data_IF_103660011485
#
_entry.id   IF_103660011485
#
_cell.length_a   1.000
_cell.length_b   1.000
_cell.length_c   1.000
_cell.angle_alpha   90.00
_cell.angle_beta   90.00
_cell.angle_gamma   90.00
#
_symmetry.space_group_name_H-M   'P 1'
#
loop_
_entity.id
_entity.type
_entity.pdbx_description
1 polymer ?
#
# COMPACT_ATOMS: atom_id res chain seq x y z
N UNK A 1 21.60 -26.33 -37.99
CA UNK A 1 21.48 -25.94 -36.57
C UNK A 1 20.30 -25.37 -36.08
N UNK A 2 19.46 -26.71 -34.61
CA UNK A 2 18.03 -26.28 -34.81
C UNK A 2 17.74 -24.35 -34.08
N UNK A 3 16.72 -23.98 -34.97
CA UNK A 3 16.56 -23.04 -34.71
C UNK A 3 15.78 -22.85 -33.13
N UNK A 4 16.72 -22.05 -32.48
CA UNK A 4 16.01 -22.25 -30.82
C UNK A 4 15.11 -20.64 -30.63
N UNK A 5 13.80 -20.80 -30.63
CA UNK A 5 12.83 -20.20 -30.12
C UNK A 5 13.38 -18.78 -28.96
N UNK A 6 14.22 -19.75 -28.04
CA UNK A 6 14.81 -18.61 -27.05
C UNK A 6 16.07 -18.11 -27.19
N UNK A 7 16.57 -17.43 -27.69
CA UNK A 7 17.74 -17.08 -27.97
C UNK A 7 18.89 -16.05 -26.93
N UNK A 8 17.78 -15.30 -26.02
CA UNK A 8 18.91 -14.72 -24.85
C UNK A 8 18.26 -15.77 -23.65
N UNK A 9 19.75 -14.91 -23.08
CA UNK A 9 19.70 -15.40 -21.74
C UNK A 9 20.22 -14.33 -20.62
N UNK A 10 20.02 -14.72 -19.72
CA UNK A 10 19.92 -13.68 -18.22
C UNK A 10 20.47 -13.98 -17.45
N UNK A 11 21.62 -13.72 -16.89
CA UNK A 11 22.77 -13.86 -16.33
C UNK A 11 22.10 -13.26 -14.48
N UNK A 12 22.33 -13.31 -13.45
CA UNK A 12 21.94 -13.35 -12.12
C UNK A 12 23.13 -13.22 -11.17
N UNK A 13 23.50 -12.28 -10.69
CA UNK A 13 24.46 -12.37 -9.35
C UNK A 13 23.57 -12.73 -7.92
N UNK A 14 23.85 -13.29 -7.02
CA UNK A 14 23.02 -13.25 -5.96
C UNK A 14 24.08 -13.07 -4.60
N UNK A 15 23.69 -12.47 -3.64
CA UNK A 15 24.18 -12.44 -2.51
C UNK A 15 23.82 -13.42 -1.71
N UNK A 16 24.36 -14.74 -0.81
CA UNK A 16 23.94 -15.72 -0.41
C UNK A 16 22.92 -15.83 0.57
N UNK A 17 22.09 -14.66 0.51
CA UNK A 17 21.16 -14.59 1.84
C UNK A 17 20.01 -14.22 0.40
N UNK A 18 20.20 -12.99 -0.69
CA UNK A 18 19.05 -13.28 -2.16
C UNK A 18 19.02 -14.69 -2.41
N UNK A 19 20.21 -15.53 -2.29
CA UNK A 19 20.09 -16.95 -2.90
C UNK A 19 19.07 -17.53 -2.05
N UNK A 20 19.30 -17.45 -0.77
CA UNK A 20 18.24 -18.22 0.41
C UNK A 20 16.86 -18.19 -0.15
N UNK A 21 16.74 -16.83 -0.08
CA UNK A 21 15.54 -16.44 -0.66
C UNK A 21 14.66 -16.96 -1.91
N UNK A 22 15.38 -17.11 -2.69
CA UNK A 22 15.12 -17.30 -4.04
C UNK A 22 15.17 -18.67 -3.65
N UNK A 23 15.90 -19.81 -3.04
CA UNK A 23 15.54 -20.84 -3.06
C UNK A 23 14.30 -21.52 -2.56
N UNK A 24 14.13 -20.65 -1.25
CA UNK A 24 12.89 -20.60 -0.21
C UNK A 24 11.82 -20.29 -1.28
N UNK A 25 11.77 -19.29 -2.17
CA UNK A 25 10.45 -19.54 -2.61
C UNK A 25 9.97 -19.82 -3.77
N UNK A 26 11.42 -20.61 -4.29
CA UNK A 26 11.27 -21.35 -5.64
C UNK A 26 10.73 -23.01 -4.79
N UNK A 27 11.03 -23.56 -4.04
CA UNK A 27 10.53 -24.87 -3.14
C UNK A 27 9.17 -24.40 -3.18
N UNK A 28 8.80 -23.35 -2.55
CA UNK A 28 7.42 -23.16 -2.14
C UNK A 28 6.50 -23.18 -3.63
N UNK A 29 7.21 -22.97 -4.39
CA UNK A 29 5.94 -22.61 -5.83
C UNK A 29 5.88 -23.99 -6.78
N UNK A 30 6.46 -25.16 -6.37
CA UNK A 30 6.24 -26.34 -6.67
C UNK A 30 6.43 -26.54 -8.78
N UNK A 31 7.56 -25.43 -8.96
CA UNK A 31 7.94 -25.01 -10.18
C UNK A 31 8.82 -26.33 -10.91
N UNK A 32 9.01 -26.88 -11.64
CA UNK A 32 9.80 -28.04 -12.18
C UNK A 32 11.41 -27.40 -12.27
N UNK A 33 11.45 -25.92 -12.68
CA UNK A 33 13.44 -26.01 -12.74
C UNK A 33 12.99 -24.21 -12.44
N UNK A 34 13.94 -24.07 -12.35
CA UNK A 34 14.11 -22.46 -11.24
C UNK A 34 14.27 -21.42 -12.73
N UNK A 35 14.48 -21.44 -13.80
CA UNK A 35 14.00 -21.00 -15.38
C UNK A 35 12.50 -20.53 -15.22
N UNK A 36 11.82 -21.79 -15.14
CA UNK A 36 10.45 -21.96 -14.93
C UNK A 36 9.84 -20.42 -13.67
N UNK A 37 10.39 -21.23 -13.02
CA UNK A 37 9.96 -20.14 -12.15
C UNK A 37 10.22 -18.99 -12.28
N UNK A 38 11.40 -18.19 -11.95
CA UNK A 38 11.90 -17.28 -12.73
C UNK A 38 11.14 -16.42 -13.80
N UNK A 39 10.53 -17.07 -14.87
CA UNK A 39 10.07 -16.32 -16.30
C UNK A 39 8.50 -16.72 -15.61
N UNK A 40 7.70 -17.21 -14.57
CA UNK A 40 6.53 -17.16 -14.46
C UNK A 40 6.78 -15.94 -13.32
N UNK A 41 7.47 -15.57 -12.55
CA UNK A 41 7.40 -14.47 -11.64
C UNK A 41 7.66 -13.30 -12.45
N UNK A 42 9.10 -12.92 -13.26
CA UNK A 42 8.51 -11.96 -14.37
C UNK A 42 7.58 -12.15 -15.23
N UNK A 43 6.94 -12.93 -15.60
CA UNK A 43 5.53 -12.47 -17.21
C UNK A 43 4.34 -13.00 -16.37
N UNK A 44 4.35 -13.21 -15.31
CA UNK A 44 3.33 -13.78 -13.88
C UNK A 44 2.43 -12.54 -13.70
N UNK A 45 3.08 -11.33 -13.38
CA UNK A 45 2.90 -10.16 -12.42
C UNK A 45 3.09 -8.86 -12.97
N UNK A 46 2.18 -8.10 -13.45
CA UNK A 46 2.08 -6.90 -13.40
C UNK A 46 2.29 -6.34 -12.59
N UNK A 47 3.48 -5.35 -12.98
CA UNK A 47 4.53 -4.69 -11.67
C UNK A 47 3.55 -3.31 -11.93
N UNK A 48 2.55 -3.41 -10.54
CA UNK A 48 2.26 -1.93 -10.21
C UNK A 48 2.82 -1.21 -9.13
N UNK A 49 3.18 0.01 -9.76
CA UNK A 49 3.17 1.37 -8.85
C UNK A 49 2.34 2.01 -8.97
N UNK A 50 2.13 1.48 -7.24
CA UNK A 50 0.84 2.00 -6.62
C UNK A 50 1.03 3.73 -6.57
N UNK A 51 0.24 4.81 -6.70
CA UNK A 51 0.42 6.08 -5.95
C UNK A 51 0.04 6.26 -4.52
N UNK A 52 0.81 6.09 -3.92
CA UNK A 52 0.48 6.24 -2.35
C UNK A 52 0.02 7.35 -2.08
N UNK A 53 0.44 8.69 -2.78
CA UNK A 53 -0.07 10.16 -2.41
C UNK A 53 -1.55 10.30 -1.68
N UNK A 54 -2.38 9.72 -2.16
CA UNK A 54 -3.40 9.77 -1.29
C UNK A 54 -3.56 9.33 0.51
N UNK A 55 -2.76 8.05 0.21
CA UNK A 55 -2.56 8.05 1.95
C UNK A 55 -1.92 8.21 2.38
N UNK A 56 -0.60 8.86 1.83
CA UNK A 56 0.39 9.98 2.43
C UNK A 56 -0.23 10.70 3.45
N UNK A 57 -0.99 11.80 2.39
CA UNK A 57 -1.97 13.12 2.64
C UNK A 57 -3.27 12.73 3.89
N UNK A 58 -3.53 11.66 3.97
CA UNK A 58 -4.37 11.38 4.95
C UNK A 58 -3.73 10.86 6.11
N UNK A 59 -2.62 10.14 5.88
CA UNK A 59 -1.55 9.90 6.91
C UNK A 59 -0.70 11.19 8.07
N UNK A 60 -0.85 12.19 7.05
CA UNK A 60 -0.35 13.93 7.69
C UNK A 60 -1.77 14.53 8.09
N UNK A 61 -2.90 14.41 7.60
CA UNK A 61 -3.87 14.93 8.23
C UNK A 61 -4.11 14.22 9.54
N UNK A 62 -4.30 13.18 9.13
CA UNK A 62 -4.35 12.18 10.86
C UNK A 62 -3.08 12.92 11.47
N UNK A 63 -1.76 13.33 11.85
CA UNK A 63 -0.93 13.34 12.18
C UNK A 63 -1.28 14.90 13.11
N UNK A 64 -1.82 15.86 12.04
CA UNK A 64 -2.00 17.29 12.37
C UNK A 64 -3.27 17.30 13.26
N UNK A 65 -3.86 15.98 13.01
CA UNK A 65 -5.39 16.18 14.13
C UNK A 65 -4.95 15.62 15.73
N UNK A 66 -4.31 14.45 15.89
CA UNK A 66 -3.42 14.00 16.71
C UNK A 66 -2.92 15.34 17.49
N UNK A 67 -1.96 15.97 17.00
CA UNK A 67 -1.10 16.94 17.24
C UNK A 67 -2.26 18.11 18.19
N UNK A 68 -3.20 18.55 17.49
CA UNK A 68 -4.67 19.60 18.06
C UNK A 68 -4.80 18.92 18.90
N UNK A 69 -5.31 17.63 19.29
CA UNK A 69 -5.98 16.55 20.38
C UNK A 69 -5.31 16.75 21.76
N UNK A 70 -3.91 16.49 20.63
CA UNK A 70 -2.54 16.62 21.59
C UNK A 70 -2.33 17.74 22.78
N UNK A 71 -2.70 19.03 22.31
CA UNK A 71 -2.10 20.11 22.53
C UNK A 71 -3.86 20.30 23.63
N UNK A 72 -5.31 20.04 23.57
CA UNK A 72 -5.79 20.20 24.09
C UNK A 72 -6.04 19.34 25.22
N UNK A 73 -5.34 18.25 25.15
CA UNK A 73 -5.03 17.33 26.57
C UNK A 73 -4.08 18.13 27.37
N UNK A 74 -3.30 18.52 26.85
CA UNK A 74 -1.82 19.32 27.38
C UNK A 74 -2.79 20.63 28.34
N UNK A 75 -3.60 21.04 27.57
CA UNK A 75 -4.25 22.52 28.26
C UNK A 75 -5.42 21.99 29.27
N UNK A 76 -5.90 21.17 28.70
CA UNK A 76 -6.58 20.25 30.03
C UNK A 76 -6.07 19.75 31.50
N UNK A 77 -5.24 19.18 30.87
CA UNK A 77 -4.26 18.43 32.09
C UNK A 77 -3.63 19.83 32.97
N UNK A 78 -3.12 20.68 32.28
CA UNK A 78 -2.83 22.14 32.84
C UNK A 78 -3.72 23.07 33.97
N UNK A 79 -5.05 23.19 33.38
CA UNK A 79 -6.27 23.89 33.87
C UNK A 79 -6.66 22.70 35.18
N UNK A 80 -6.78 21.61 35.14
CA UNK A 80 -7.55 20.37 35.30
C UNK A 80 -9.31 20.97 35.46
N UNK A 81 -9.32 21.14 34.11
CA UNK A 81 -10.57 21.47 33.86
C UNK A 81 -10.80 21.02 32.60
N UNK A 82 -12.36 20.76 32.37
CA UNK A 82 -12.40 20.53 30.47
C UNK A 82 -13.70 21.71 30.31
N UNK A 83 -13.60 22.82 29.42
CA UNK A 83 -14.27 23.43 28.80
C UNK A 83 -15.14 23.05 27.76
N UNK A 84 -16.06 23.58 27.62
CA UNK A 84 -17.03 23.50 26.24
C UNK A 84 -16.66 23.52 25.25
N UNK A 85 -15.91 24.19 25.14
CA UNK A 85 -14.79 24.93 24.21
C UNK A 85 -13.73 23.85 23.70
N UNK A 86 -13.20 22.63 24.79
CA UNK A 86 -12.49 21.87 24.29
C UNK A 86 -12.95 20.97 23.57
N UNK A 87 -14.87 20.47 23.93
CA UNK A 87 -15.15 19.44 23.40
C UNK A 87 -15.75 19.71 22.18
N UNK A 88 -16.28 20.86 21.78
CA UNK A 88 -16.49 21.98 20.51
C UNK A 88 -15.27 21.73 19.20
N UNK A 89 -14.04 21.34 19.92
CA UNK A 89 -12.61 21.71 18.93
C UNK A 89 -12.53 20.53 18.52
N UNK A 90 -12.83 19.21 19.62
CA UNK A 90 -12.53 18.12 19.23
C UNK A 90 -13.41 17.03 18.40
N UNK A 91 -14.67 17.77 18.23
CA UNK A 91 -16.03 17.50 17.60
C UNK A 91 -15.80 17.82 16.50
N UNK A 92 -15.38 19.15 16.40
CA UNK A 92 -14.67 19.77 14.76
C UNK A 92 -13.75 18.72 14.09
N UNK A 93 -12.95 18.52 14.93
CA UNK A 93 -11.38 17.73 14.43
C UNK A 93 -12.04 16.24 13.87
N UNK A 94 -13.03 15.78 14.41
CA UNK A 94 -12.90 14.43 14.23
C UNK A 94 -14.48 14.59 13.10
N UNK A 95 -15.32 15.54 13.30
CA UNK A 95 -15.59 15.68 11.68
C UNK A 95 -15.02 16.23 10.68
N UNK A 96 -13.77 16.53 10.67
CA UNK A 96 -12.88 16.65 9.45
C UNK A 96 -12.41 15.08 9.22
N UNK A 97 -11.55 14.69 9.77
CA UNK A 97 -11.17 13.72 10.26
C UNK A 97 -12.34 12.64 9.56
N UNK A 98 -13.55 12.42 9.46
CA UNK A 98 -14.57 11.94 9.02
C UNK A 98 -14.58 11.98 7.60
N UNK A 99 -14.23 13.46 7.16
CA UNK A 99 -14.56 13.55 5.75
C UNK A 99 -13.28 13.31 4.83
N UNK A 100 -12.27 13.27 5.56
CA UNK A 100 -11.07 12.91 4.73
C UNK A 100 -10.90 11.56 5.01
N UNK A 101 -11.37 10.43 5.46
CA UNK A 101 -11.85 9.51 5.26
C UNK A 101 -12.52 8.78 4.31
N UNK A 102 -13.57 9.79 4.45
CA UNK A 102 -14.86 9.13 3.33
C UNK A 102 -14.23 9.50 2.01
N UNK A 103 -13.43 11.01 1.85
CA UNK A 103 -12.92 10.89 0.32
C UNK A 103 -11.92 10.34 0.29
N UNK A 104 -10.73 9.62 1.01
CA UNK A 104 -10.28 8.49 0.30
C UNK A 104 -11.20 7.29 -0.29
N UNK A 105 -12.37 6.74 0.81
CA UNK A 105 -13.08 5.53 0.71
C UNK A 105 -13.82 5.63 -0.96
N UNK A 106 -14.25 7.20 -1.18
CA UNK A 106 -14.95 7.34 -2.48
C UNK A 106 -13.67 7.09 -3.34
N UNK A 107 -13.10 7.53 -3.44
CA UNK A 107 -11.65 7.44 -4.75
C UNK A 107 -11.74 6.05 -4.78
N UNK A 108 -10.88 5.42 -3.81
CA UNK A 108 -11.27 3.98 -3.93
C UNK A 108 -12.13 3.04 -4.56
N UNK A 109 -13.22 3.51 -3.97
CA UNK A 109 -14.43 3.03 -4.86
C UNK A 109 -14.27 3.04 -6.38
N UNK A 110 -14.40 4.25 -6.66
CA UNK A 110 -14.52 4.40 -7.93
C UNK A 110 -13.14 4.00 -8.44
N UNK A 111 -11.95 3.98 -8.25
CA UNK A 111 -10.89 3.01 -8.87
C UNK A 111 -10.90 1.39 -8.84
N UNK A 112 -12.01 1.07 -7.90
CA UNK A 112 -11.96 -0.35 -7.83
C UNK A 112 -12.93 -0.83 -8.72
N UNK A 113 -13.84 0.26 -9.26
CA UNK A 113 -14.99 -0.58 -10.32
C UNK A 113 -14.45 0.10 -11.39
N UNK A 114 -13.38 0.58 -11.93
CA UNK A 114 -12.95 0.41 -13.37
C UNK A 114 -12.50 -0.73 -14.13
N UNK A 115 -11.68 -1.95 -13.01
CA UNK A 115 -11.18 -3.20 -13.26
C UNK A 115 -12.02 -4.28 -13.35
N UNK A 116 -13.35 -4.17 -12.91
CA UNK A 116 -14.41 -4.92 -12.83
C UNK A 116 -14.91 -5.10 -14.33
N UNK A 117 -15.09 -4.05 -15.03
CA UNK A 117 -15.71 -3.88 -16.16
C UNK A 117 -15.31 -4.49 -17.54
N UNK A 118 -13.84 -4.99 -17.17
CA UNK A 118 -12.93 -5.15 -18.44
C UNK A 118 -12.30 -6.64 -18.50
N UNK A 119 -12.54 -7.76 -17.58
CA UNK A 119 -12.49 -9.24 -17.34
C UNK A 119 -12.62 -10.37 -17.76
N UNK A 120 -13.88 -10.27 -19.07
CA UNK A 120 -14.42 -11.26 -19.09
C UNK A 120 -14.70 -11.05 -20.64
N UNK A 121 -13.88 -10.84 -21.90
CA UNK A 121 -13.75 -11.15 -22.87
C UNK A 121 -12.33 -11.55 -23.20
N UNK A 122 -12.19 -13.09 -22.99
CA UNK A 122 -11.30 -13.35 -24.25
C UNK A 122 -11.21 -15.23 -23.47
#
# INVERSE_FOLDING_TARGET
MANRVRTHGIYLMLSDDELKVLEKKYRLSGCKTLRQFIVKCILGKDIFVLDMTAFRELSASIGRITGSINQIAKRVNSTAAIYKDDILDIQELLKKQGKDIYSLRKKLYDLGNLETINTEES
#
